data_IF_373296757189
#
_entry.id   IF_373296757189
#
_cell.length_a   1.000
_cell.length_b   1.000
_cell.length_c   1.000
_cell.angle_alpha   90.00
_cell.angle_beta   90.00
_cell.angle_gamma   90.00
#
_symmetry.space_group_name_H-M   'P 1'
#
loop_
_entity.id
_entity.type
_entity.pdbx_description
1 polymer ?
#
# COMPACT_ATOMS: atom_id res chain seq x y z
N UNK A 1 25.32 -8.51 -15.31
CA UNK A 1 24.80 -7.85 -13.83
C UNK A 1 23.71 -7.35 -14.24
N UNK A 2 22.61 -7.91 -13.83
CA UNK A 2 21.13 -7.15 -14.61
C UNK A 2 20.68 -5.68 -14.16
N UNK A 3 21.73 -5.19 -12.79
CA UNK A 3 21.27 -4.24 -12.23
C UNK A 3 21.62 -3.13 -13.01
N UNK A 4 22.33 -2.98 -13.83
CA UNK A 4 22.92 -2.12 -14.77
C UNK A 4 21.82 -1.08 -15.86
N UNK A 5 20.77 -1.59 -15.85
CA UNK A 5 19.56 -1.25 -16.41
C UNK A 5 18.52 -1.32 -16.23
N UNK A 6 17.54 -0.77 -14.88
CA UNK A 6 16.64 -0.72 -14.23
C UNK A 6 16.57 0.90 -14.29
N UNK A 7 14.95 1.23 -14.87
CA UNK A 7 15.22 2.64 -14.57
C UNK A 7 13.98 3.07 -13.86
N UNK A 8 13.56 4.40 -13.38
CA UNK A 8 12.61 4.92 -12.90
C UNK A 8 11.22 3.99 -12.66
N UNK A 9 11.02 3.71 -14.16
CA UNK A 9 9.52 3.15 -14.99
C UNK A 9 9.18 1.82 -14.38
N UNK A 10 10.69 1.51 -14.45
CA UNK A 10 10.54 -0.65 -14.26
C UNK A 10 9.98 -0.26 -12.84
N UNK A 11 10.63 0.47 -11.76
CA UNK A 11 10.34 0.81 -10.34
C UNK A 11 8.94 0.98 -10.60
N UNK A 12 8.19 1.79 -10.92
CA UNK A 12 7.36 2.28 -10.53
C UNK A 12 5.87 1.23 -11.18
N UNK A 13 6.56 0.40 -12.53
CA UNK A 13 5.79 -0.66 -12.67
C UNK A 13 5.42 -1.84 -12.04
N UNK A 14 6.26 -1.90 -11.32
CA UNK A 14 6.69 -3.18 -9.85
C UNK A 14 5.72 -2.89 -9.28
N UNK A 15 6.23 -1.96 -8.73
CA UNK A 15 5.55 -1.15 -7.65
C UNK A 15 4.16 -1.15 -7.59
N UNK A 16 3.41 -0.84 -8.85
CA UNK A 16 1.97 -0.64 -9.31
C UNK A 16 1.14 -2.03 -9.07
N UNK A 17 2.10 -2.93 -9.74
CA UNK A 17 1.52 -4.42 -9.76
C UNK A 17 1.73 -5.07 -8.38
N UNK A 18 2.43 -4.77 -7.32
CA UNK A 18 2.69 -5.34 -6.50
C UNK A 18 1.34 -4.59 -5.41
N UNK A 19 1.20 -3.44 -5.67
CA UNK A 19 -0.30 -3.01 -4.73
C UNK A 19 -1.84 -3.36 -5.43
N UNK A 20 -1.36 -3.81 -6.82
CA UNK A 20 -2.97 -4.00 -7.34
C UNK A 20 -3.76 -5.68 -6.74
N UNK A 21 -2.92 -6.25 -6.11
CA UNK A 21 -3.22 -7.31 -5.31
C UNK A 21 -3.69 -7.14 -3.65
N UNK A 22 -4.25 -8.18 -3.36
CA UNK A 22 -4.76 -7.90 -1.78
C UNK A 22 -3.92 -7.67 -0.91
N UNK A 23 -3.72 -6.78 -0.25
CA UNK A 23 -2.45 -6.27 0.62
C UNK A 23 -2.72 -7.68 1.75
N UNK A 24 -1.80 -7.98 1.79
CA UNK A 24 -0.61 -8.42 3.49
C UNK A 24 -0.96 -8.21 4.34
N UNK A 25 -1.59 -8.23 6.06
CA UNK A 25 -1.94 -7.67 6.90
C UNK A 25 -1.62 -7.89 8.24
N UNK A 26 -0.82 -7.48 8.52
CA UNK A 26 -0.57 -8.22 10.13
C UNK A 26 -0.16 -6.91 10.98
N UNK A 27 -0.54 -7.22 12.49
CA UNK A 27 -0.62 -6.46 13.33
C UNK A 27 -0.69 -7.03 14.50
N UNK A 28 0.28 -6.16 15.73
CA UNK A 28 0.62 -7.37 17.01
C UNK A 28 0.38 -6.31 18.13
N UNK A 29 0.10 -5.78 19.37
CA UNK A 29 0.24 -4.78 20.42
C UNK A 29 -1.19 -4.69 20.49
N UNK A 30 -1.13 -3.58 21.14
CA UNK A 30 -2.51 -2.98 21.23
C UNK A 30 -3.36 -2.44 19.93
N UNK A 31 -4.46 -3.14 19.65
CA UNK A 31 -5.36 -3.11 18.37
C UNK A 31 -6.42 -2.08 18.65
N UNK A 32 -6.89 -1.71 19.32
CA UNK A 32 -7.94 -0.70 19.62
C UNK A 32 -8.02 0.21 18.93
N UNK A 33 -6.71 0.84 18.24
CA UNK A 33 -7.39 1.90 17.34
C UNK A 33 -6.95 1.03 16.18
N UNK A 34 -7.15 0.01 15.80
CA UNK A 34 -6.55 -0.33 14.34
C UNK A 34 -8.20 -0.08 13.18
N UNK A 35 -7.93 0.57 12.23
CA UNK A 35 -8.78 0.34 11.67
C UNK A 35 -9.28 -1.18 10.62
N UNK A 36 -10.04 -1.09 10.34
CA UNK A 36 -10.87 -2.68 9.86
C UNK A 36 -10.08 -2.93 8.54
N UNK A 37 -9.92 -4.00 8.36
CA UNK A 37 -9.65 -4.70 7.33
C UNK A 37 -10.02 -4.52 6.00
N UNK A 38 -11.14 -4.36 6.29
CA UNK A 38 -11.42 -2.90 4.47
C UNK A 38 -11.67 -2.15 4.50
N UNK A 39 -11.22 -1.11 5.33
CA UNK A 39 -10.89 -0.06 5.40
C UNK A 39 -9.40 0.32 4.64
N UNK A 40 -8.45 -1.10 5.20
CA UNK A 40 -6.87 -0.69 4.55
C UNK A 40 -7.04 -1.01 3.47
N UNK A 41 -7.80 -2.67 3.00
CA UNK A 41 -7.65 -2.73 1.93
C UNK A 41 -8.18 -1.44 0.70
N UNK A 42 -9.19 -0.55 0.99
CA UNK A 42 -9.99 0.43 0.40
C UNK A 42 -8.75 1.16 -0.14
N UNK A 43 -8.05 2.07 1.23
CA UNK A 43 -6.84 2.21 0.90
C UNK A 43 -5.92 2.23 -0.15
N UNK A 44 -5.25 0.82 -0.17
CA UNK A 44 -4.58 0.24 -0.86
C UNK A 44 -4.28 0.18 -2.10
N UNK A 45 -5.78 -0.25 -2.72
CA UNK A 45 -5.97 -0.61 -3.89
C UNK A 45 -6.38 0.68 -4.40
N UNK A 46 -6.52 1.68 -3.70
CA UNK A 46 -6.84 3.38 -4.59
C UNK A 46 -5.72 3.92 -4.96
N UNK A 47 -5.30 3.81 -6.38
CA UNK A 47 -3.65 4.37 -6.93
C UNK A 47 -3.18 5.99 -6.47
N UNK A 48 -3.83 6.44 -5.90
CA UNK A 48 -3.78 8.04 -5.24
C UNK A 48 -3.62 7.63 -3.74
N UNK A 49 -4.00 6.52 -3.44
CA UNK A 49 -3.82 6.52 -1.93
C UNK A 49 -5.02 7.07 -0.71
N UNK A 50 -5.77 6.80 -1.75
CA UNK A 50 -7.04 7.72 -0.66
C UNK A 50 -8.23 6.64 0.07
N UNK A 51 -8.30 7.20 0.86
CA UNK A 51 -9.37 6.47 1.81
C UNK A 51 -10.47 6.68 1.37
N UNK A 52 -12.18 6.03 1.63
CA UNK A 52 -13.13 6.23 1.04
C UNK A 52 -13.46 7.44 2.48
N UNK A 53 -13.10 7.57 3.41
CA UNK A 53 -12.98 8.80 4.20
C UNK A 53 -12.57 10.43 3.71
N UNK A 54 -12.15 10.27 2.85
CA UNK A 54 -11.12 10.57 2.31
C UNK A 54 -9.71 11.36 2.77
N UNK A 55 -9.14 10.64 4.18
CA UNK A 55 -8.11 10.67 4.72
C UNK A 55 -6.79 10.16 3.69
N UNK A 56 -5.86 10.27 3.77
CA UNK A 56 -4.69 9.62 3.41
C UNK A 56 -4.10 8.40 4.72
N UNK A 57 -4.06 7.10 3.94
CA UNK A 57 -3.24 6.33 4.75
C UNK A 57 -2.01 6.35 4.61
N UNK A 58 -1.28 6.67 5.84
CA UNK A 58 0.06 7.16 5.93
C UNK A 58 0.74 6.03 6.92
N UNK A 59 1.10 5.13 6.71
CA UNK A 59 2.02 3.76 7.09
C UNK A 59 3.36 4.10 7.86
N UNK A 60 3.74 4.65 6.81
CA UNK A 60 4.58 6.15 7.63
C UNK A 60 4.87 6.97 8.08
N UNK A 61 5.00 7.66 9.35
CA UNK A 61 4.99 8.69 9.87
C UNK A 61 6.37 9.48 9.75
#
# INVERSE_FOLDING_TARGET
MKLKKITKDDIVTVARRLLSSQPAVAARGDLRKMPSLEYIQAGLIDSEGKMPSGRKLSLFR
#
